data_IF_857576784943
#
_entry.id   IF_857576784943
#
_cell.length_a   1.000
_cell.length_b   1.000
_cell.length_c   1.000
_cell.angle_alpha   90.00
_cell.angle_beta   90.00
_cell.angle_gamma   90.00
#
_symmetry.space_group_name_H-M   'P 1'
#
loop_
_entity.id
_entity.type
_entity.pdbx_description
1 polymer ?
#
# COMPACT_ATOMS: atom_id res chain seq x y z
N UNK A 1 5.94 -5.96 -20.63
CA UNK A 1 6.91 -6.88 -19.67
C UNK A 1 6.54 -8.30 -20.08
N UNK A 2 7.70 -9.47 -19.86
CA UNK A 2 7.58 -10.81 -19.91
C UNK A 2 7.38 -11.69 -18.69
N UNK A 3 7.17 -11.09 -17.87
CA UNK A 3 7.40 -12.10 -16.35
C UNK A 3 5.77 -11.17 -16.02
N UNK A 4 5.56 -11.63 -15.14
CA UNK A 4 3.89 -11.16 -14.47
C UNK A 4 3.39 -12.13 -12.83
N UNK A 5 3.40 -11.59 -12.13
CA UNK A 5 2.95 -12.49 -11.05
C UNK A 5 1.27 -12.95 -10.86
N UNK A 6 1.04 -13.95 -9.78
CA UNK A 6 -1.02 -13.97 -9.70
C UNK A 6 -0.85 -14.32 -8.43
N UNK A 7 -1.78 -13.84 -7.50
CA UNK A 7 -2.13 -14.87 -6.50
C UNK A 7 -3.65 -14.77 -6.53
N UNK A 8 -4.32 -15.52 -5.32
CA UNK A 8 -5.68 -16.03 -5.12
C UNK A 8 -5.52 -16.75 -3.60
N UNK A 9 -6.87 -17.91 -4.08
CA UNK A 9 -7.26 -18.62 -3.16
C UNK A 9 -6.33 -19.43 -2.48
N UNK A 10 -5.47 -20.39 -3.16
CA UNK A 10 -4.69 -21.18 -3.39
C UNK A 10 -2.95 -20.70 -1.97
N UNK A 11 -3.52 -19.53 -1.95
CA UNK A 11 -2.73 -18.91 -0.59
C UNK A 11 -1.07 -18.97 -1.56
N UNK A 12 -0.61 -19.10 -2.67
CA UNK A 12 0.42 -18.76 -3.22
C UNK A 12 0.51 -17.56 -4.15
N UNK A 13 1.95 -17.69 -3.79
CA UNK A 13 2.68 -16.30 -4.72
C UNK A 13 3.48 -17.16 -6.02
N UNK A 14 2.66 -16.61 -7.06
CA UNK A 14 3.09 -17.67 -8.54
C UNK A 14 4.03 -16.47 -9.24
N UNK A 15 5.19 -16.59 -10.23
CA UNK A 15 6.09 -15.91 -10.68
C UNK A 15 5.75 -16.54 -12.14
N UNK A 16 5.61 -16.20 -12.98
CA UNK A 16 4.99 -16.59 -14.49
C UNK A 16 6.57 -15.87 -15.25
N UNK A 17 7.00 -16.39 -16.53
CA UNK A 17 7.35 -15.76 -17.54
C UNK A 17 6.88 -16.62 -19.18
N UNK A 18 6.52 -15.63 -19.96
CA UNK A 18 5.67 -16.04 -21.06
C UNK A 18 6.51 -16.71 -22.30
N UNK A 19 7.52 -16.96 -21.90
CA UNK A 19 8.63 -17.33 -22.82
C UNK A 19 8.96 -18.54 -22.50
N UNK A 20 8.69 -19.11 -20.80
CA UNK A 20 8.72 -20.53 -20.45
C UNK A 20 7.87 -21.58 -20.88
N UNK A 21 6.39 -20.94 -21.26
CA UNK A 21 5.35 -21.70 -22.05
C UNK A 21 4.46 -21.75 -20.35
N UNK A 22 4.01 -23.33 -20.28
CA UNK A 22 2.54 -23.03 -19.54
C UNK A 22 2.95 -23.52 -17.82
N UNK A 23 4.27 -23.10 -17.31
CA UNK A 23 4.53 -23.59 -16.40
C UNK A 23 5.10 -22.69 -15.60
N UNK A 24 5.01 -21.85 -14.46
CA UNK A 24 5.49 -21.35 -13.14
C UNK A 24 7.23 -21.21 -13.37
N UNK A 25 7.34 -20.25 -13.43
CA UNK A 25 8.81 -19.94 -13.05
C UNK A 25 9.11 -20.11 -11.46
N UNK A 26 8.53 -19.98 -11.23
CA UNK A 26 8.56 -19.88 -9.57
C UNK A 26 7.02 -19.63 -8.95
N UNK A 27 6.91 -21.01 -7.79
CA UNK A 27 6.12 -21.34 -6.75
C UNK A 27 6.19 -21.14 -5.57
N UNK A 28 5.88 -19.80 -4.83
CA UNK A 28 5.93 -19.71 -3.62
C UNK A 28 4.63 -20.61 -3.02
N UNK A 29 4.54 -21.49 -2.04
CA UNK A 29 3.27 -22.13 -1.75
C UNK A 29 2.97 -21.56 -0.16
N UNK A 30 2.05 -21.84 0.09
CA UNK A 30 2.05 -20.78 1.49
C UNK A 30 1.96 -19.57 1.95
N UNK A 31 2.62 -18.71 0.72
CA UNK A 31 2.88 -17.45 0.73
C UNK A 31 2.17 -16.39 2.24
N UNK A 32 1.07 -17.17 2.11
CA UNK A 32 0.43 -16.45 3.57
C UNK A 32 -0.73 -17.58 3.97
N UNK A 33 -1.44 -17.13 5.16
CA UNK A 33 -1.92 -18.29 5.86
C UNK A 33 -3.60 -18.27 5.88
N UNK A 34 -3.96 -17.34 4.58
CA UNK A 34 -5.29 -17.39 3.90
C UNK A 34 -4.98 -16.60 2.46
N UNK A 35 -6.16 -16.90 1.68
CA UNK A 35 -6.28 -16.41 0.64
C UNK A 35 -5.72 -15.05 -0.05
N UNK A 36 -4.47 -14.76 -0.82
CA UNK A 36 -3.95 -13.86 -1.10
C UNK A 36 -5.32 -13.29 -2.35
N UNK A 37 -5.29 -11.72 -1.70
CA UNK A 37 -6.60 -11.21 -2.65
C UNK A 37 -5.81 -10.30 -3.87
N UNK A 38 -4.72 -9.38 -3.51
CA UNK A 38 -4.07 -8.38 -4.10
C UNK A 38 -2.55 -8.79 -4.56
N UNK A 39 -1.65 -7.97 -5.12
CA UNK A 39 0.08 -8.30 -5.41
C UNK A 39 0.26 -6.97 -6.25
N UNK A 40 1.38 -6.76 -6.01
CA UNK A 40 1.50 -5.73 -6.71
C UNK A 40 3.58 -5.67 -6.71
N UNK A 41 3.95 -4.98 -8.03
CA UNK A 41 5.04 -5.15 -8.28
C UNK A 41 5.59 -3.53 -8.06
N UNK A 42 7.14 -3.17 -7.56
CA UNK A 42 7.71 -2.02 -7.08
C UNK A 42 7.84 -1.79 -8.59
N UNK A 43 7.39 -0.59 -9.09
CA UNK A 43 8.05 0.20 -10.34
C UNK A 43 9.46 0.59 -10.54
N UNK A 44 9.75 1.04 -9.08
CA UNK A 44 11.63 1.83 -8.82
C UNK A 44 12.67 0.20 -8.84
N UNK A 45 12.31 -0.81 -8.09
CA UNK A 45 12.92 -1.95 -8.19
C UNK A 45 12.19 -3.43 -8.05
N UNK A 46 12.42 -4.01 -9.41
CA UNK A 46 12.17 -4.86 -10.11
C UNK A 46 12.01 -6.33 -9.02
N UNK A 47 12.84 -6.67 -7.75
CA UNK A 47 12.96 -7.31 -7.30
C UNK A 47 11.86 -7.73 -6.24
N UNK A 48 11.08 -6.14 -5.82
CA UNK A 48 10.67 -6.80 -5.04
C UNK A 48 8.98 -6.51 -5.06
N UNK A 49 8.09 -7.17 -4.45
CA UNK A 49 6.98 -7.87 -4.39
C UNK A 49 6.27 -7.74 -3.48
N UNK A 50 4.54 -7.14 -3.53
CA UNK A 50 3.70 -6.92 -2.11
C UNK A 50 2.83 -8.29 -2.52
N UNK A 51 2.35 -8.56 -1.42
CA UNK A 51 1.35 -8.94 -1.54
C UNK A 51 0.53 -9.04 -0.09
N UNK A 52 -1.14 -8.69 -0.22
CA UNK A 52 -2.09 -8.75 1.07
C UNK A 52 -3.37 -9.86 1.71
N UNK A 53 -3.27 -10.54 1.81
CA UNK A 53 -3.99 -11.53 2.29
C UNK A 53 -5.04 -11.32 3.41
N UNK A 54 -6.38 -12.35 3.31
CA UNK A 54 -7.30 -12.66 4.13
C UNK A 54 -6.69 -13.05 5.67
N UNK A 55 -5.18 -12.72 5.53
CA UNK A 55 -4.51 -13.68 7.01
C UNK A 55 -4.68 -11.96 7.43
N UNK A 56 -5.04 -10.70 7.01
CA UNK A 56 -4.93 -9.64 8.22
C UNK A 56 -3.48 -8.60 7.51
N UNK A 57 -2.61 -9.30 7.29
CA UNK A 57 -1.20 -9.00 6.74
C UNK A 57 -0.75 -8.94 5.04
N UNK A 58 -0.08 -7.52 5.27
CA UNK A 58 1.05 -7.49 3.37
C UNK A 58 2.42 -7.94 3.91
N UNK A 59 2.79 -9.18 2.82
CA UNK A 59 4.11 -9.35 2.83
C UNK A 59 4.81 -8.71 1.87
N UNK A 60 6.18 -8.47 1.93
CA UNK A 60 6.91 -8.29 1.01
C UNK A 60 8.19 -9.00 0.62
N UNK A 61 8.17 -9.68 -0.70
CA UNK A 61 9.14 -10.75 -1.09
C UNK A 61 10.11 -10.26 -2.17
N UNK A 62 11.52 -10.48 -1.90
CA UNK A 62 12.33 -10.36 -3.09
C UNK A 62 12.61 -11.78 -3.69
N UNK A 63 12.34 -11.06 -5.14
CA UNK A 63 12.44 -12.29 -6.33
C UNK A 63 14.04 -13.43 -6.21
N UNK A 64 14.51 -12.24 -5.95
CA UNK A 64 16.02 -12.86 -5.64
C UNK A 64 15.98 -14.37 -4.39
N UNK A 65 15.45 -14.14 -3.68
CA UNK A 65 15.32 -15.28 -2.70
C UNK A 65 14.54 -16.12 -2.92
N UNK A 66 13.66 -16.29 -3.98
CA UNK A 66 12.93 -16.87 -4.24
C UNK A 66 13.10 -18.46 -5.03
N UNK A 67 13.84 -19.42 -4.17
CA UNK A 67 13.99 -20.40 -5.12
C UNK A 67 14.04 -21.26 -6.02
N UNK A 68 13.81 -22.40 -6.48
CA UNK A 68 13.56 -23.07 -7.47
C UNK A 68 12.68 -24.10 -7.32
N UNK A 69 12.49 -23.98 -5.84
CA UNK A 69 11.51 -25.18 -5.45
C UNK A 69 10.43 -24.30 -4.03
N UNK A 70 10.14 -22.86 -4.25
CA UNK A 70 9.64 -22.03 -3.43
C UNK A 70 9.48 -22.14 -2.22
N UNK A 71 10.78 -22.15 -1.61
CA UNK A 71 11.10 -22.08 -0.24
C UNK A 71 11.57 -20.28 -0.07
N UNK A 72 10.86 -19.71 -0.50
CA UNK A 72 11.48 -18.42 0.21
C UNK A 72 10.22 -17.77 1.38
N UNK A 73 10.79 -17.39 2.34
CA UNK A 73 10.21 -16.49 3.43
C UNK A 73 10.05 -15.18 2.84
N UNK A 74 8.77 -13.99 3.40
CA UNK A 74 9.02 -13.04 3.37
C UNK A 74 10.11 -12.30 3.74
N UNK A 75 10.84 -11.06 2.72
CA UNK A 75 11.41 -10.40 3.90
C UNK A 75 11.25 -9.50 4.71
N UNK A 76 9.60 -9.57 4.87
CA UNK A 76 9.02 -8.79 5.74
C UNK A 76 7.50 -8.88 6.06
N UNK A 77 7.06 -8.95 6.87
CA UNK A 77 5.77 -9.15 7.26
C UNK A 77 4.77 -7.69 8.06
N UNK A 78 4.25 -7.08 7.19
CA UNK A 78 3.44 -5.82 8.03
C UNK A 78 2.20 -5.90 8.54
N UNK A 79 1.90 -5.64 9.95
CA UNK A 79 1.50 -6.45 10.58
C UNK A 79 0.21 -4.73 11.23
N UNK A 80 -0.85 -4.77 10.91
CA UNK A 80 -1.13 -3.04 11.33
C UNK A 80 -2.58 -3.00 10.83
N UNK A 81 -3.68 -4.47 9.98
CA UNK A 81 -4.48 -4.47 9.66
C UNK A 81 -5.15 -5.27 10.30
N UNK A 82 -6.50 -5.21 10.75
CA UNK A 82 -7.20 -6.08 11.74
C UNK A 82 -8.72 -6.82 10.76
N UNK A 83 -8.48 -6.56 9.95
CA UNK A 83 -9.33 -7.52 8.43
C UNK A 83 -8.38 -7.66 7.43
N UNK A 84 -9.11 -8.67 6.41
CA UNK A 84 -8.34 -8.32 5.26
C UNK A 84 -8.27 -7.57 4.36
N UNK A 85 -6.71 -8.19 3.92
CA UNK A 85 -6.34 -6.75 3.05
C UNK A 85 -6.96 -6.99 2.23
N UNK A 86 -7.42 -6.12 0.95
CA UNK A 86 -8.17 -5.97 0.06
C UNK A 86 -7.46 -5.17 -0.99
N UNK A 87 -6.29 -4.42 -1.22
CA UNK A 87 -5.49 -3.89 -1.84
C UNK A 87 -4.45 -3.69 -1.77
N UNK A 88 -3.47 -3.56 -2.30
CA UNK A 88 -1.74 -3.03 -2.27
C UNK A 88 -1.56 -2.61 -3.63
N UNK A 89 -0.60 -1.54 -2.93
CA UNK A 89 0.17 -0.50 -4.56
C UNK A 89 1.26 0.29 -3.90
N UNK A 90 2.37 -0.03 -4.86
CA UNK A 90 3.74 0.72 -4.06
C UNK A 90 3.59 1.85 -4.84
N UNK A 91 3.83 3.02 -4.22
CA UNK A 91 4.04 4.58 -4.58
C UNK A 91 4.73 4.90 -5.74
N UNK A 92 4.16 5.84 -6.78
CA UNK A 92 4.76 5.92 -8.11
C UNK A 92 5.82 6.87 -8.03
N UNK A 93 6.28 7.31 -6.86
CA UNK A 93 7.03 8.61 -6.76
C UNK A 93 7.94 8.08 -5.61
N UNK A 94 8.07 7.05 -4.57
CA UNK A 94 9.05 7.03 -3.43
C UNK A 94 8.86 5.41 -3.90
N UNK A 95 10.43 4.79 -4.29
CA UNK A 95 10.76 3.43 -4.15
C UNK A 95 10.43 2.92 -3.01
N UNK A 96 10.53 2.98 -1.50
CA UNK A 96 10.10 2.55 -0.48
C UNK A 96 9.21 2.44 -0.10
N UNK A 97 8.06 3.11 -0.68
CA UNK A 97 6.63 3.68 0.06
C UNK A 97 5.51 2.31 -0.35
N UNK A 98 5.07 2.12 -0.12
CA UNK A 98 3.23 1.80 -0.50
C UNK A 98 2.17 1.91 0.60
N UNK A 99 1.19 1.62 -0.50
CA UNK A 99 -0.22 1.81 0.65
C UNK A 99 -1.29 0.52 1.01
N UNK A 100 -1.80 0.28 1.71
CA UNK A 100 -2.97 -1.37 1.75
C UNK A 100 -4.21 -0.38 2.15
N UNK A 101 -4.84 -0.89 1.57
CA UNK A 101 -6.37 -1.30 2.03
C UNK A 101 -6.80 -2.00 2.46
N UNK A 102 -7.83 -2.43 3.36
CA UNK A 102 -8.72 -3.57 4.02
C UNK A 102 -9.83 -3.22 4.24
N UNK A 103 -10.62 -4.56 4.60
CA UNK A 103 -12.03 -4.29 5.26
C UNK A 103 -12.03 -3.73 6.71
N UNK A 104 -10.84 -3.69 7.20
CA UNK A 104 -11.09 -2.14 8.67
C UNK A 104 -11.42 -1.31 8.35
N UNK A 105 -11.61 -0.77 7.20
CA UNK A 105 -11.83 0.51 6.39
C UNK A 105 -10.85 1.67 6.72
N UNK A 106 -9.55 1.17 7.24
CA UNK A 106 -8.33 1.87 6.89
C UNK A 106 -6.98 1.74 5.84
N UNK A 107 -6.81 2.92 4.86
CA UNK A 107 -5.44 2.88 4.53
C UNK A 107 -4.12 2.96 5.06
N UNK A 108 -3.73 2.10 5.51
CA UNK A 108 -2.31 1.81 5.64
C UNK A 108 -1.15 2.76 4.51
N UNK A 109 -0.19 3.67 4.86
CA UNK A 109 1.05 3.90 4.35
C UNK A 109 1.82 3.51 4.89
N UNK A 110 2.77 3.11 4.09
CA UNK A 110 3.82 1.85 4.61
C UNK A 110 5.05 2.67 4.04
N UNK A 111 6.23 2.25 4.85
CA UNK A 111 7.79 2.72 4.22
C UNK A 111 8.49 1.74 4.81
N UNK A 112 8.67 0.88 4.24
CA UNK A 112 9.58 -0.53 4.11
C UNK A 112 11.21 -0.27 4.75
N UNK A 113 11.52 1.04 4.49
CA UNK A 113 13.29 1.05 5.19
C UNK A 113 12.82 1.99 6.14
N UNK A 114 11.68 1.70 7.00
CA UNK A 114 11.07 2.47 8.61
C UNK A 114 10.87 1.28 9.30
N UNK A 115 11.18 -0.11 8.81
CA UNK A 115 10.39 -0.98 9.09
C UNK A 115 11.44 -1.32 10.82
N UNK A 116 12.95 -1.24 11.11
CA UNK A 116 13.85 -1.06 11.87
C UNK A 116 13.74 0.13 12.69
N UNK A 117 13.42 1.19 12.43
CA UNK A 117 13.33 2.46 13.01
C UNK A 117 12.29 3.36 13.65
N UNK A 118 11.28 2.54 14.75
CA UNK A 118 10.62 2.40 15.21
C UNK A 118 11.03 3.70 16.28
N UNK A 119 9.66 4.76 15.90
CA UNK A 119 10.20 5.60 17.36
C UNK A 119 9.02 5.29 18.04
N UNK A 120 8.02 4.80 17.90
CA UNK A 120 7.12 4.26 18.79
C UNK A 120 6.87 2.25 19.04
N UNK A 121 7.43 2.26 20.01
CA UNK A 121 7.12 0.57 19.90
C UNK A 121 6.41 -0.03 19.81
N UNK A 122 5.01 0.50 20.21
CA UNK A 122 3.65 -0.20 19.77
C UNK A 122 3.29 -0.08 18.73
N UNK A 123 4.05 0.37 17.93
CA UNK A 123 3.53 0.66 16.44
C UNK A 123 4.10 -0.09 15.36
N UNK A 124 3.45 -0.59 14.90
CA UNK A 124 3.86 -1.95 13.45
C UNK A 124 5.21 -0.73 12.71
N UNK A 125 6.12 -1.92 12.61
CA UNK A 125 7.31 -1.55 11.43
C UNK A 125 6.53 -1.35 10.25
N UNK A 126 7.56 -0.14 9.99
CA UNK A 126 7.45 0.91 9.00
C UNK A 126 6.06 1.45 8.68
N UNK A 127 4.92 1.40 9.59
CA UNK A 127 3.57 2.62 9.54
C UNK A 127 3.99 3.41 9.47
N UNK A 128 3.79 4.18 8.42
CA UNK A 128 4.30 5.75 7.98
C UNK A 128 3.30 6.72 8.29
N UNK A 129 2.02 6.42 7.64
CA UNK A 129 0.72 7.11 8.08
C UNK A 129 -0.82 5.75 8.02
N UNK A 130 -2.01 6.71 8.25
CA UNK A 130 -3.18 5.82 8.29
C UNK A 130 -4.16 6.62 8.15
N UNK A 131 -4.85 6.29 7.29
CA UNK A 131 -6.20 7.18 6.73
C UNK A 131 -7.28 6.47 7.24
N UNK A 132 -7.85 7.19 8.01
CA UNK A 132 -9.52 6.53 8.72
C UNK A 132 -10.90 7.68 8.39
N UNK A 133 -10.61 8.09 7.32
CA UNK A 133 -11.50 8.75 6.66
C UNK A 133 -12.79 7.86 6.12
N UNK A 134 -12.78 6.81 6.68
CA UNK A 134 -13.89 6.19 4.92
C UNK A 134 -14.35 5.45 6.87
N UNK A 135 -15.63 4.71 6.21
CA UNK A 135 -16.99 4.49 7.62
C UNK A 135 -16.66 2.65 7.29
N UNK A 136 -16.36 2.24 5.79
CA UNK A 136 -16.70 0.94 6.15
C UNK A 136 -15.33 0.28 4.87
N UNK A 137 -15.75 -0.72 4.27
CA UNK A 137 -14.36 -1.75 3.99
C UNK A 137 -13.97 -0.62 2.54
N UNK A 138 -12.31 -0.50 2.51
CA UNK A 138 -11.79 0.01 1.57
C UNK A 138 -11.09 -1.01 0.65
N UNK A 139 -12.17 -0.97 -0.72
CA UNK A 139 -12.01 -1.39 -1.99
C UNK A 139 -11.32 -1.59 -2.74
N UNK A 140 -10.78 -0.35 -3.19
CA UNK A 140 -10.03 0.13 -3.92
C UNK A 140 -9.28 1.54 -3.65
N UNK A 141 -7.87 1.78 -4.23
CA UNK A 141 -7.05 2.80 -3.99
C UNK A 141 -6.32 2.84 -5.19
N UNK A 142 -5.92 4.22 -5.56
CA UNK A 142 -4.79 5.00 -6.62
C UNK A 142 -4.06 5.72 -5.94
N UNK A 143 -2.62 5.64 -5.93
CA UNK A 143 -1.73 7.01 -6.29
C UNK A 143 -1.98 7.64 -7.26
N UNK A 144 -2.02 9.22 -7.50
CA UNK A 144 -2.03 9.92 -8.25
C UNK A 144 -0.38 10.26 -8.75
N UNK A 145 -0.11 9.73 -9.77
CA UNK A 145 1.36 9.81 -10.36
C UNK A 145 1.50 11.63 -10.95
N UNK A 146 0.70 12.23 -10.82
CA UNK A 146 0.96 13.71 -11.18
C UNK A 146 1.02 14.30 -9.97
N UNK A 147 0.28 14.21 -8.67
CA UNK A 147 0.71 15.15 -7.55
C UNK A 147 1.07 14.01 -6.36
N UNK A 148 2.37 14.13 -5.86
CA UNK A 148 3.03 13.40 -5.07
C UNK A 148 2.06 12.96 -3.38
N UNK A 149 1.92 12.08 -3.30
CA UNK A 149 1.19 11.72 -1.83
C UNK A 149 -0.41 12.01 -1.84
N UNK A 150 -1.12 12.31 -2.83
CA UNK A 150 -2.56 12.30 -3.32
C UNK A 150 -2.74 11.23 -3.94
N UNK A 151 -3.88 10.60 -3.13
CA UNK A 151 -4.44 9.28 -3.18
C UNK A 151 -6.21 9.61 -3.36
N UNK A 152 -6.70 8.50 -4.32
CA UNK A 152 -7.70 8.48 -4.19
C UNK A 152 -8.53 6.92 -3.67
N UNK A 153 -9.49 7.01 -2.75
CA UNK A 153 -10.17 5.61 -2.29
C UNK A 153 -11.10 5.71 -2.60
N UNK A 154 -11.77 4.45 -2.46
CA UNK A 154 -13.18 4.03 -2.39
C UNK A 154 -13.58 2.96 -1.13
N UNK A 155 -14.97 3.18 -0.93
CA UNK A 155 -15.32 2.33 0.06
C UNK A 155 -16.29 1.42 -0.46
N UNK A 156 -16.65 0.18 0.39
CA UNK A 156 -18.00 -0.54 -0.49
C UNK A 156 -19.21 0.76 0.58
N UNK A 157 -20.05 0.51 -0.56
CA UNK A 157 -21.54 1.10 -0.20
C UNK A 157 -22.34 -0.04 0.67
N UNK A 158 -22.09 -1.06 0.84
CA UNK A 158 -22.62 -1.96 1.85
C UNK A 158 -23.43 -2.01 2.19
N UNK A 159 -24.81 -2.98 2.83
CA UNK A 159 -25.88 -2.54 3.14
C UNK A 159 -25.96 -2.51 4.67
N UNK A 160 -24.89 -1.70 5.26
CA UNK A 160 -24.68 -0.83 6.60
C UNK A 160 -25.13 0.78 6.60
N UNK A 161 -26.18 1.08 7.45
CA UNK A 161 -27.05 1.89 7.84
C UNK A 161 -25.48 2.89 8.12
N UNK A 162 -24.65 2.69 8.04
CA UNK A 162 -23.52 3.50 8.96
C UNK A 162 -22.26 4.78 7.56
N UNK A 163 -23.22 4.74 6.61
CA UNK A 163 -22.78 5.51 5.70
C UNK A 163 -21.39 5.56 4.99
N UNK A 164 -21.01 4.07 4.47
CA UNK A 164 -20.13 3.90 3.41
C UNK A 164 -20.33 3.96 2.32
N UNK A 165 -19.91 3.67 0.75
CA UNK A 165 -20.05 4.12 -0.48
C UNK A 165 -19.09 5.38 -0.95
N UNK A 166 -18.57 6.00 -0.23
CA UNK A 166 -17.66 7.14 -0.51
C UNK A 166 -16.59 7.05 -1.02
N UNK A 167 -16.00 7.71 -2.63
CA UNK A 167 -14.90 8.21 -2.70
C UNK A 167 -14.23 9.06 -2.12
N UNK A 168 -13.02 8.96 -1.83
CA UNK A 168 -12.22 10.25 -0.96
C UNK A 168 -11.06 10.48 -1.87
N UNK A 169 -10.53 12.06 -2.23
CA UNK A 169 -9.47 12.10 -2.63
C UNK A 169 -8.93 13.15 -1.46
N UNK A 170 -7.78 12.23 -1.07
CA UNK A 170 -6.97 12.75 0.06
C UNK A 170 -5.33 13.31 -0.15
N UNK A 171 -4.53 14.13 0.83
CA UNK A 171 -3.45 14.07 0.71
C UNK A 171 -2.99 14.14 1.62
N UNK A 172 -1.64 13.36 2.30
CA UNK A 172 -1.10 13.75 3.39
C UNK A 172 -0.36 14.94 3.76
N UNK A 173 -0.18 15.47 4.89
CA UNK A 173 -0.11 16.42 5.21
C UNK A 173 1.56 16.32 5.19
N UNK A 174 2.16 17.25 4.40
CA UNK A 174 3.74 18.06 3.86
C UNK A 174 4.39 18.04 5.79
N UNK A 175 4.19 18.60 6.58
CA UNK A 175 4.35 17.64 8.06
C UNK A 175 4.89 16.50 8.60
N UNK A 176 4.20 15.53 7.66
CA UNK A 176 4.33 14.11 8.42
C UNK A 176 5.76 13.88 7.42
N UNK A 177 6.03 14.35 6.25
CA UNK A 177 7.66 13.35 5.26
C UNK A 177 8.56 14.81 4.94
N UNK A 178 8.54 16.37 5.67
CA UNK A 178 9.34 17.16 5.49
C UNK A 178 9.87 17.39 7.05
N UNK A 179 10.79 18.54 6.97
CA UNK A 179 11.34 19.15 7.71
C UNK A 179 10.10 19.99 8.51
N UNK A 180 10.03 20.69 9.26
CA UNK A 180 8.51 21.55 9.66
C UNK A 180 9.11 23.09 9.38
N UNK A 181 10.39 23.00 9.42
CA UNK A 181 10.66 24.80 9.21
C UNK A 181 10.70 24.79 7.23
N UNK A 182 11.00 23.51 6.85
CA UNK A 182 10.96 23.63 5.52
C UNK A 182 9.36 24.00 4.97
N UNK A 183 8.45 23.37 5.57
CA UNK A 183 7.21 23.25 5.27
C UNK A 183 6.19 24.74 5.51
N UNK A 184 7.09 25.55 7.08
CA UNK A 184 6.54 26.40 7.55
C UNK A 184 7.29 27.62 6.65
N UNK A 185 8.22 27.25 6.11
CA UNK A 185 8.92 28.71 5.32
C UNK A 185 8.10 28.63 4.23
N UNK A 186 7.77 27.62 3.38
CA UNK A 186 6.84 27.64 2.08
C UNK A 186 5.70 28.25 2.20
N UNK A 187 4.91 27.95 3.43
CA UNK A 187 3.38 27.89 3.65
C UNK A 187 3.38 29.46 3.35
N UNK A 188 4.75 30.35 4.58
CA UNK A 188 4.78 31.99 4.45
C UNK A 188 4.81 32.31 2.97
N UNK A 189 5.40 31.88 2.09
CA UNK A 189 5.58 32.10 0.79
C UNK A 189 4.22 32.43 0.03
N UNK A 190 3.42 31.36 0.01
CA UNK A 190 1.70 31.63 -0.35
C UNK A 190 0.77 32.37 0.70
N UNK A 191 1.31 32.73 1.91
CA UNK A 191 0.44 33.28 2.58
C UNK A 191 -0.46 34.53 2.17
N UNK A 192 0.32 35.58 1.50
CA UNK A 192 -0.40 36.68 0.83
C UNK A 192 -0.96 36.16 0.12
N UNK A 193 -1.06 35.07 -1.15
CA UNK A 193 -1.73 34.80 -2.07
C UNK A 193 -3.06 34.02 -1.23
N UNK A 194 -3.08 33.69 -0.51
CA UNK A 194 -4.27 32.87 0.41
C UNK A 194 -4.76 33.83 0.92
N UNK A 195 -4.42 35.28 1.14
CA UNK A 195 -5.29 36.23 2.00
C UNK A 195 -5.68 36.90 0.80
N UNK A 196 -5.04 36.85 -0.69
CA UNK A 196 -6.54 37.44 -1.84
C UNK A 196 -6.98 36.78 -2.08
N UNK A 197 -7.32 35.10 -1.57
CA UNK A 197 -8.28 34.94 -2.28
C UNK A 197 -9.26 34.68 -1.57
N UNK A 198 -10.50 35.12 -1.99
CA UNK A 198 -12.16 35.46 -1.50
C UNK A 198 -12.51 34.77 -1.76
N UNK A 199 -13.10 33.66 -0.84
CA UNK A 199 -14.22 32.57 -1.37
C UNK A 199 -15.42 32.98 -2.33
N UNK A 200 -15.38 32.25 -3.84
CA UNK A 200 -17.02 32.99 -4.78
C UNK A 200 -17.73 32.52 -3.91
N UNK A 201 -19.15 33.25 -3.45
CA UNK A 201 -19.83 32.73 -2.92
C UNK A 201 -20.83 32.48 -4.23
#
# INVERSE_FOLDING_TARGET
>A
AQEFCSVGDDACLILWDARTGTSPAVKVEKAHGGDVHCVDWNLHDVNYILTGSADNSVRMWDRRNLGPGGAGSPIHKFEGHKAAVLCVQWSPDKASVFGSSAEDGFLNVWDHEKVGKKKNPNSPGGLFFQHAGHRDKIVDFHWNSSDPWTIVSVSDDGESTGGGGTLQIWRMSDLIYRPEDEVVSELETFKSHLASCTPRA
#
